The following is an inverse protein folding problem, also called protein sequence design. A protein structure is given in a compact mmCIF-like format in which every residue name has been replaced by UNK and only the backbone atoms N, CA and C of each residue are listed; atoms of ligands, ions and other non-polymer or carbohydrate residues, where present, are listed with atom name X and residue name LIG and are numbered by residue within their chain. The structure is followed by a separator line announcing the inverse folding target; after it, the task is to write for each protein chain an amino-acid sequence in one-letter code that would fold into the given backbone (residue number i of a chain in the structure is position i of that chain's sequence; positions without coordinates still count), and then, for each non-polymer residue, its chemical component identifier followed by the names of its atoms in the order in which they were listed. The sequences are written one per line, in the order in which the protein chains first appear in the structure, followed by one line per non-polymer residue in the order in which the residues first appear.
data_IF_695666317158
#
_entry.id   IF_695666317158
#
_cell.length_a   1.000
_cell.length_b   1.000
_cell.length_c   1.000
_cell.angle_alpha   90.00
_cell.angle_beta   90.00
_cell.angle_gamma   90.00
#
_symmetry.space_group_name_H-M   'P 1'
#
loop_
_entity.id
_entity.type
_entity.pdbx_description
1 polymer ?
#
# COMPACT_ATOMS: atom_id res chain seq x y z
N UNK A 1 13.03 -30.09 21.87
CA UNK A 1 11.94 -29.54 20.57
C UNK A 1 11.94 -28.46 19.81
N UNK A 2 12.72 -28.56 18.43
CA UNK A 2 12.89 -27.21 18.13
C UNK A 2 11.82 -27.07 17.10
N UNK A 3 10.63 -25.97 17.75
CA UNK A 3 10.01 -25.56 17.17
C UNK A 3 10.82 -24.69 15.87
N UNK A 4 10.21 -24.54 14.39
CA UNK A 4 10.16 -23.92 13.25
C UNK A 4 9.05 -23.03 13.41
N UNK A 5 9.63 -22.14 14.25
CA UNK A 5 8.59 -21.04 14.55
C UNK A 5 9.54 -19.31 14.55
N UNK A 6 10.80 -19.68 13.41
CA UNK A 6 11.46 -18.85 12.93
C UNK A 6 10.81 -19.02 10.77
N UNK A 7 9.92 -18.89 10.98
CA UNK A 7 9.06 -18.83 9.24
C UNK A 7 10.40 -17.82 9.16
N UNK A 8 10.79 -18.51 8.12
CA UNK A 8 11.25 -17.81 6.52
C UNK A 8 11.53 -16.02 6.38
N UNK A 9 12.50 -15.96 7.17
CA UNK A 9 12.34 -13.92 7.56
C UNK A 9 12.92 -13.53 6.33
N UNK A 10 13.25 -14.25 5.59
CA UNK A 10 13.45 -13.27 3.97
C UNK A 10 13.22 -13.47 2.74
N UNK A 11 11.79 -14.31 2.39
CA UNK A 11 11.04 -14.15 1.07
C UNK A 11 9.93 -14.10 0.96
N UNK A 12 9.49 -12.62 2.43
CA UNK A 12 7.94 -12.45 2.50
C UNK A 12 6.97 -12.02 1.58
N UNK A 13 7.63 -11.19 0.28
CA UNK A 13 7.22 -11.03 -0.88
C UNK A 13 8.20 -11.53 -2.40
N UNK A 14 7.84 -11.71 -2.86
CA UNK A 14 8.49 -12.37 -4.88
C UNK A 14 8.73 -10.76 -5.60
N UNK A 15 9.53 -10.97 -5.92
CA UNK A 15 10.28 -9.47 -6.80
C UNK A 15 9.15 -9.16 -7.71
N UNK A 16 7.99 -9.70 -8.08
CA UNK A 16 7.32 -9.39 -8.42
C UNK A 16 6.08 -8.87 -7.56
N UNK A 17 5.72 -9.15 -6.72
CA UNK A 17 4.96 -8.51 -5.60
C UNK A 17 6.14 -6.58 -5.30
N UNK A 18 7.03 -7.04 -5.19
CA UNK A 18 8.18 -5.69 -4.61
C UNK A 18 7.82 -4.74 -5.77
N UNK A 19 7.77 -5.41 -7.30
CA UNK A 19 7.54 -4.58 -8.30
C UNK A 19 6.63 -3.73 -8.27
N UNK A 20 5.46 -4.56 -7.83
CA UNK A 20 3.79 -3.97 -7.78
C UNK A 20 3.99 -2.85 -7.31
N UNK A 21 4.51 -3.28 -5.79
CA UNK A 21 4.26 -1.72 -4.47
C UNK A 21 5.77 -0.73 -5.23
N UNK A 22 6.78 -1.07 -5.77
CA UNK A 22 7.00 -0.07 -5.88
C UNK A 22 6.24 0.44 -7.66
N UNK A 23 5.65 0.55 -8.36
CA UNK A 23 4.32 0.77 -9.27
C UNK A 23 3.58 1.28 -8.57
N UNK A 24 2.65 1.38 -7.80
CA UNK A 24 1.95 1.64 -7.36
C UNK A 24 2.48 3.30 -6.47
N UNK A 25 3.73 2.55 -5.82
CA UNK A 25 3.80 3.49 -5.14
C UNK A 25 4.53 4.93 -5.39
N UNK A 26 5.47 4.70 -6.95
CA UNK A 26 5.77 5.81 -7.62
C UNK A 26 4.58 6.54 -8.00
N UNK A 27 3.23 6.27 -8.61
CA UNK A 27 2.39 6.59 -8.85
C UNK A 27 1.02 7.45 -7.82
N UNK A 28 1.51 6.56 -7.13
CA UNK A 28 0.59 6.87 -5.22
C UNK A 28 1.62 8.34 -4.90
N UNK A 29 2.85 8.19 -4.94
CA UNK A 29 3.49 9.42 -4.03
C UNK A 29 3.18 10.99 -4.99
N UNK A 30 3.39 11.83 -3.83
CA UNK A 30 3.04 12.99 -4.84
C UNK A 30 4.16 14.13 -4.99
N UNK A 31 4.96 14.33 -5.86
CA UNK A 31 5.73 15.20 -6.00
C UNK A 31 6.04 16.19 -4.65
N UNK A 32 6.83 16.66 -3.87
CA UNK A 32 7.12 16.94 -2.27
C UNK A 32 6.75 16.58 -1.71
N UNK A 33 5.81 15.44 -1.50
CA UNK A 33 5.52 14.68 -0.32
C UNK A 33 7.15 14.26 0.80
N UNK A 34 6.52 14.80 2.00
CA UNK A 34 7.14 14.41 3.20
C UNK A 34 7.65 12.94 3.59
N UNK A 35 8.71 12.61 3.86
CA UNK A 35 9.46 11.27 4.41
C UNK A 35 8.37 10.59 4.88
N UNK A 36 7.82 11.20 6.16
CA UNK A 36 6.45 10.36 6.82
C UNK A 36 5.31 10.13 6.42
N UNK A 37 4.99 10.90 4.64
CA UNK A 37 4.04 10.43 4.10
C UNK A 37 4.03 9.48 3.26
N UNK A 38 5.24 9.22 3.03
CA UNK A 38 5.78 8.42 1.85
C UNK A 38 6.01 6.75 2.77
N UNK A 39 6.12 7.15 4.14
CA UNK A 39 6.62 5.86 5.13
C UNK A 39 5.07 5.84 4.64
N UNK A 40 3.79 6.63 5.45
CA UNK A 40 2.19 6.25 5.02
C UNK A 40 1.85 5.27 4.64
N UNK A 41 2.37 5.91 3.43
CA UNK A 41 1.86 5.17 1.49
C UNK A 41 2.31 4.08 1.40
N UNK A 42 3.80 3.87 1.49
CA UNK A 42 4.42 2.76 1.40
C UNK A 42 3.15 1.46 2.90
N UNK A 43 3.19 1.11 3.72
CA UNK A 43 2.62 0.81 5.13
C UNK A 43 1.20 0.57 4.74
N UNK A 44 0.60 1.35 3.56
CA UNK A 44 -1.23 1.19 3.46
C UNK A 44 -1.00 0.23 2.15
N UNK A 45 -0.33 0.44 1.39
CA UNK A 45 0.02 -0.58 0.06
C UNK A 45 0.31 -2.06 0.52
N UNK A 46 0.99 -2.41 1.61
CA UNK A 46 1.43 -3.27 2.20
C UNK A 46 0.47 -3.97 3.16
N UNK A 47 -0.44 -2.92 3.52
CA UNK A 47 -1.68 -3.24 4.25
C UNK A 47 -2.65 -3.88 3.68
N UNK A 48 -2.80 -2.79 2.47
CA UNK A 48 -4.03 -3.55 1.44
C UNK A 48 -3.85 -4.89 0.79
N UNK A 49 -2.56 -4.90 0.51
CA UNK A 49 -1.81 -6.16 -0.31
C UNK A 49 -2.43 -7.25 0.69
N UNK A 50 -2.08 -7.70 1.70
CA UNK A 50 -1.79 -8.11 3.01
C UNK A 50 -3.62 -8.56 3.49
N UNK A 51 -4.47 -7.78 2.65
CA UNK A 51 -6.42 -7.89 3.04
C UNK A 51 -6.14 -8.29 1.79
N UNK A 52 -5.43 -8.85 1.21
CA UNK A 52 -5.98 -9.83 -0.29
C UNK A 52 -6.14 -9.19 -1.60
N UNK A 53 -5.82 -7.55 -1.79
CA UNK A 53 -5.83 -6.76 -2.52
C UNK A 53 -4.80 -6.48 -3.88
N UNK A 54 -4.40 -7.49 -4.24
CA UNK A 54 -3.71 -7.72 -5.44
C UNK A 54 -3.39 -7.16 -7.03
N UNK A 55 -4.82 -6.56 -7.20
CA UNK A 55 -4.73 -5.40 -8.37
C UNK A 55 -4.15 -4.57 -8.30
N UNK A 56 -3.09 -3.92 -8.97
CA UNK A 56 -2.53 -2.48 -9.15
C UNK A 56 -3.20 -1.42 -8.76
N UNK A 57 -4.80 -1.37 -10.22
CA UNK A 57 -5.74 0.07 -10.00
C UNK A 57 -6.36 0.38 -8.59
N UNK A 58 -6.76 -0.90 -8.17
CA UNK A 58 -7.24 -1.29 -6.83
C UNK A 58 -6.60 -0.80 -5.41
N UNK A 59 -5.00 -1.33 -5.49
CA UNK A 59 -4.06 -0.47 -4.76
C UNK A 59 -3.90 0.69 -4.43
N UNK A 60 -3.44 1.10 -5.81
CA UNK A 60 -3.28 2.55 -6.11
C UNK A 60 -4.67 3.85 -5.94
N UNK A 61 -5.79 3.33 -5.92
CA UNK A 61 -7.42 3.85 -5.57
C UNK A 61 -7.11 3.73 -3.91
N UNK A 62 -7.03 2.85 -3.60
CA UNK A 62 -7.03 2.72 -1.93
C UNK A 62 -6.02 3.53 -1.43
N UNK A 63 -4.67 3.36 -1.78
CA UNK A 63 -3.39 4.22 -1.28
C UNK A 63 -3.98 5.66 -1.34
N UNK A 64 -4.22 5.87 -2.57
CA UNK A 64 -4.57 7.68 -2.66
C UNK A 64 -5.80 7.79 -1.71
N UNK A 65 -6.45 7.39 -1.65
CA UNK A 65 -7.77 7.94 -0.59
C UNK A 65 -6.94 7.96 1.05
N UNK A 66 -7.15 8.96 1.44
CA UNK A 66 -7.21 9.61 3.01
C UNK A 66 -7.60 8.54 3.36
N UNK A 67 -7.44 7.53 4.62
CA UNK A 67 -7.62 6.58 5.78
C UNK A 67 -8.32 7.78 6.68
N UNK A 68 -9.82 8.16 6.26
CA UNK A 68 -10.31 9.02 6.64
C UNK A 68 -11.42 9.93 6.38
N UNK A 69 -12.59 9.95 6.02
CA UNK A 69 -13.38 11.00 5.41
C UNK A 69 -13.94 10.78 3.62
N UNK A 70 -14.66 9.73 3.03
CA UNK A 70 -15.31 10.39 1.88
C UNK A 70 -15.87 11.49 1.79
N UNK A 71 -14.91 12.22 1.11
CA UNK A 71 -15.01 13.40 0.76
C UNK A 71 -17.17 13.15 -0.45
N UNK A 72 -18.00 13.19 0.55
CA UNK A 72 -19.49 13.75 -0.08
C UNK A 72 -19.62 14.79 -0.62
N UNK A 73 -20.01 14.39 -1.71
CA UNK A 73 -20.12 15.89 -3.01
C UNK A 73 -21.47 16.23 -2.23
N UNK A 74 -21.50 16.71 -2.19
CA UNK A 74 -22.65 17.95 -1.84
C UNK A 74 -22.17 19.05 -3.03
N UNK A 75 -22.81 17.99 -4.42
CA UNK A 75 -23.14 19.27 -5.67
C UNK A 75 -24.74 19.37 -5.35
N UNK A 76 -25.28 20.23 -5.09
CA UNK A 76 -26.48 20.81 -5.27
C UNK A 76 -26.54 22.51 -4.31
N UNK A 77 -27.23 23.54 -5.06
CA UNK A 77 -28.00 23.72 -5.99
C UNK A 77 -27.99 24.52 -5.59
#
# INVERSE_FOLDING_TARGET
MPTNRKVREARIFTPSEVGLFGRVFERAKRKGESEAHREALASRIVANYMAGITDEAELLALSRQPSGGGNRNISQG
#
